data_IF_044329448460
#
_entry.id   IF_044329448460
#
_cell.length_a   1.000
_cell.length_b   1.000
_cell.length_c   1.000
_cell.angle_alpha   90.00
_cell.angle_beta   90.00
_cell.angle_gamma   90.00
#
_symmetry.space_group_name_H-M   'P 1'
#
loop_
_entity.id
_entity.type
_entity.pdbx_description
1 polymer ?
#
# COMPACT_ATOMS: atom_id res chain seq x y z
N UNK A 1 -10.89 3.21 -8.74
CA UNK A 1 -10.39 4.32 -7.76
C UNK A 1 -10.62 5.40 -7.74
N UNK A 2 -10.95 6.41 -6.78
CA UNK A 2 -10.76 8.09 -6.54
C UNK A 2 -9.22 8.58 -6.11
N UNK A 3 -8.70 9.42 -6.42
CA UNK A 3 -7.43 9.87 -6.48
C UNK A 3 -7.50 11.37 -5.91
N UNK A 4 -6.39 11.94 -5.14
CA UNK A 4 -6.12 13.25 -4.34
C UNK A 4 -4.79 13.41 -4.46
N UNK A 5 -4.22 14.92 -4.83
CA UNK A 5 -2.88 15.03 -4.98
C UNK A 5 -2.78 15.41 -3.25
N UNK A 6 -0.92 14.91 -3.01
CA UNK A 6 -0.52 14.24 -1.62
C UNK A 6 0.13 15.94 -1.29
N UNK A 7 -0.99 16.83 -0.77
CA UNK A 7 -0.55 18.14 -0.14
C UNK A 7 0.18 18.93 -1.41
N UNK A 8 1.09 19.53 -1.06
CA UNK A 8 2.03 19.98 -2.02
C UNK A 8 3.20 19.67 -3.15
N UNK A 9 2.85 18.45 -2.58
CA UNK A 9 4.01 17.33 -3.49
C UNK A 9 4.05 17.09 -4.93
N UNK A 10 3.01 17.57 -5.38
CA UNK A 10 2.43 17.30 -6.90
C UNK A 10 1.96 15.96 -7.06
N UNK A 11 1.99 14.86 -5.96
CA UNK A 11 1.95 13.73 -6.51
C UNK A 11 -0.06 13.38 -6.58
N UNK A 12 0.16 12.70 -6.90
CA UNK A 12 -1.55 12.24 -6.83
C UNK A 12 -2.03 10.66 -6.59
N UNK A 13 -2.18 10.80 -5.55
CA UNK A 13 -2.39 9.07 -4.61
C UNK A 13 -3.75 8.77 -4.84
N UNK A 14 -3.84 7.22 -4.81
CA UNK A 14 -5.20 6.71 -3.98
C UNK A 14 -6.13 7.66 -3.11
N UNK A 15 -7.21 7.87 -2.94
CA UNK A 15 -8.21 8.02 -1.25
C UNK A 15 -8.12 7.10 -0.05
N UNK A 16 -7.46 5.25 -0.78
CA UNK A 16 -7.52 4.51 -0.13
C UNK A 16 -5.85 4.20 -0.01
N UNK A 17 -5.46 3.61 0.83
CA UNK A 17 -3.95 3.25 1.08
C UNK A 17 -4.11 1.79 2.11
N UNK A 18 -2.96 1.36 0.96
CA UNK A 18 -2.95 -0.05 1.65
C UNK A 18 -1.46 -0.69 3.14
N UNK A 19 -2.28 -0.69 4.29
CA UNK A 19 -1.39 -1.00 5.29
C UNK A 19 -0.80 -2.14 5.14
N UNK A 20 0.64 -2.08 5.24
CA UNK A 20 1.41 -3.61 5.45
C UNK A 20 2.19 -3.84 6.74
N UNK A 21 1.30 -3.65 8.25
CA UNK A 21 1.90 -4.13 8.75
C UNK A 21 1.92 -5.86 9.48
N UNK A 22 0.96 -6.28 8.96
CA UNK A 22 0.51 -7.42 8.49
C UNK A 22 1.30 -8.61 8.07
N UNK A 23 2.15 -8.01 6.84
CA UNK A 23 3.12 -8.93 5.92
C UNK A 23 4.53 -9.38 6.80
N UNK A 24 4.47 -10.69 6.57
CA UNK A 24 5.69 -11.04 7.37
C UNK A 24 5.19 -11.92 8.70
N UNK A 25 4.83 -10.89 9.22
CA UNK A 25 3.93 -11.72 10.67
C UNK A 25 3.26 -12.69 10.75
N UNK A 26 2.02 -11.98 9.85
CA UNK A 26 0.48 -13.09 9.46
C UNK A 26 0.68 -13.69 8.32
N UNK A 27 1.38 -12.32 7.51
CA UNK A 27 0.73 -12.90 6.04
C UNK A 27 2.03 -13.38 5.15
N UNK A 28 2.21 -14.17 4.66
CA UNK A 28 3.91 -14.88 4.42
C UNK A 28 4.04 -13.42 3.25
N UNK A 29 5.11 -14.27 2.31
CA UNK A 29 5.55 -13.44 1.27
C UNK A 29 4.71 -13.67 0.29
N UNK A 30 4.77 -14.30 -0.14
CA UNK A 30 3.18 -15.09 -1.35
C UNK A 30 1.72 -14.54 -1.03
N UNK A 31 1.59 -14.30 -0.19
CA UNK A 31 0.22 -13.95 0.07
C UNK A 31 0.25 -12.31 0.45
N UNK A 32 1.33 -11.74 0.74
CA UNK A 32 1.76 -10.72 0.74
C UNK A 32 1.77 -9.71 -0.69
N UNK A 33 2.01 -10.23 -1.13
CA UNK A 33 2.22 -9.97 -2.64
C UNK A 33 0.91 -10.39 -3.32
N UNK A 34 0.03 -11.53 -3.16
CA UNK A 34 -1.20 -11.19 -3.92
C UNK A 34 -2.22 -10.29 -3.01
N UNK A 35 -1.89 -10.06 -2.12
CA UNK A 35 -2.25 -8.78 -1.57
C UNK A 35 -2.39 -7.51 -2.18
N UNK A 36 -1.01 -7.33 -2.40
CA UNK A 36 -0.36 -6.02 -3.41
C UNK A 36 -1.13 -6.46 -4.52
N UNK A 37 -0.27 -7.16 -5.38
CA UNK A 37 -1.55 -7.63 -6.89
C UNK A 37 -2.81 -7.08 -6.93
N UNK A 38 -3.78 -7.61 -5.89
CA UNK A 38 -4.93 -6.97 -6.06
C UNK A 38 -5.46 -5.12 -5.47
N UNK A 39 -4.48 -4.85 -4.66
CA UNK A 39 -4.41 -3.81 -4.44
C UNK A 39 -4.17 -2.42 -5.99
N UNK A 40 -3.18 -3.04 -6.56
CA UNK A 40 -2.57 -2.48 -7.85
C UNK A 40 -3.55 -2.62 -8.79
N UNK A 41 -4.71 -3.92 -9.12
CA UNK A 41 -5.41 -4.16 -9.87
C UNK A 41 -6.66 -3.10 -9.22
N UNK A 42 -6.90 -2.75 -8.22
CA UNK A 42 -8.02 -1.88 -7.85
C UNK A 42 -7.77 -0.56 -7.89
N UNK A 43 -6.49 0.10 -8.35
CA UNK A 43 -5.57 0.57 -8.77
C UNK A 43 -5.07 1.76 -7.88
N UNK A 44 -4.86 1.35 -5.98
CA UNK A 44 -4.22 1.70 -5.12
C UNK A 44 -3.08 2.08 -5.40
N UNK A 45 -2.60 3.15 -5.58
CA UNK A 45 -1.17 3.26 -5.55
C UNK A 45 -0.14 4.35 -4.21
N UNK A 46 -0.87 4.16 -3.32
CA UNK A 46 -0.47 4.24 -2.14
C UNK A 46 -0.27 3.40 -1.08
N UNK A 47 0.90 3.28 -0.35
CA UNK A 47 1.63 1.94 0.46
C UNK A 47 1.90 2.70 1.73
N UNK A 48 1.54 2.24 2.89
CA UNK A 48 2.24 2.43 4.17
C UNK A 48 2.41 1.38 4.81
N UNK A 49 4.17 1.59 5.35
CA UNK A 49 5.44 0.18 5.56
C UNK A 49 6.11 1.28 6.38
N UNK A 50 6.33 0.19 7.31
CA UNK A 50 7.32 0.23 8.75
C UNK A 50 8.39 -0.04 8.78
N UNK A 51 9.57 0.91 8.09
CA UNK A 51 10.70 -0.22 8.56
C UNK A 51 11.01 -0.75 9.99
N UNK A 52 11.41 -2.29 10.00
CA UNK A 52 11.69 -2.95 11.43
C UNK A 52 12.84 -3.10 11.46
N UNK A 53 13.75 -2.09 11.60
CA UNK A 53 15.34 -2.66 11.84
C UNK A 53 15.43 -2.00 13.37
N UNK A 54 15.42 -2.82 14.72
CA UNK A 54 15.95 -2.46 15.40
C UNK A 54 17.62 -3.36 15.19
#
# INVERSE_FOLDING_TARGET
>A
MKYTQLGRTGLKVSRLVLGTMNFGPQTDEAGSHAIMDAALDAGINFFDMVDRRL
#
